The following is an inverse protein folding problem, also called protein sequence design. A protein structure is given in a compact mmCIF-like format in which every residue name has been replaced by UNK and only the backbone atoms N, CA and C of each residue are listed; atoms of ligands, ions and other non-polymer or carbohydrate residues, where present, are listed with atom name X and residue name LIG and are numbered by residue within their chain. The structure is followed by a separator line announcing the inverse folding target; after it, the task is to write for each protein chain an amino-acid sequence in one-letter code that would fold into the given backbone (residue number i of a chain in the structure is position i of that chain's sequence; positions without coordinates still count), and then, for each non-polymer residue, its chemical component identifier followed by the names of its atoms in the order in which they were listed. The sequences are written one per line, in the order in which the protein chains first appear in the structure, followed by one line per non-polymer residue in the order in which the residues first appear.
data_IF_749638438450
#
_entry.id   IF_749638438450
#
_cell.length_a   1.000
_cell.length_b   1.000
_cell.length_c   1.000
_cell.angle_alpha   90.00
_cell.angle_beta   90.00
_cell.angle_gamma   90.00
#
_symmetry.space_group_name_H-M   'P 1'
#
loop_
_entity.id
_entity.type
_entity.pdbx_description
1 polymer ?
#
# COMPACT_ATOMS: atom_id res chain seq x y z
N UNK A 1 -11.93 -11.24 -11.60
CA UNK A 1 -12.29 -9.91 -11.80
C UNK A 1 -11.29 -9.35 -10.81
N UNK A 2 -10.58 -8.40 -11.84
CA UNK A 2 -9.71 -7.93 -10.90
C UNK A 2 -10.68 -6.83 -10.27
N UNK A 3 -10.24 -6.56 -9.23
CA UNK A 3 -11.26 -5.56 -8.39
C UNK A 3 -9.82 -4.55 -7.85
N UNK A 4 -9.42 -3.50 -8.83
CA UNK A 4 -8.41 -2.84 -8.69
C UNK A 4 -9.42 -1.47 -8.79
N UNK A 5 -8.84 -0.91 -7.72
CA UNK A 5 -9.04 0.22 -7.23
C UNK A 5 -7.92 2.02 -7.49
N UNK A 6 -8.44 2.23 -8.58
CA UNK A 6 -7.26 3.29 -8.97
C UNK A 6 -7.75 4.40 -7.93
N UNK A 7 -6.71 5.18 -7.44
CA UNK A 7 -7.48 6.69 -6.69
C UNK A 7 -5.96 7.59 -7.31
N UNK A 8 -6.27 8.38 -7.94
CA UNK A 8 -5.47 9.79 -7.98
C UNK A 8 -5.16 10.30 -6.90
N UNK A 9 -4.04 10.89 -6.90
CA UNK A 9 -3.56 11.62 -5.72
C UNK A 9 -2.98 13.19 -5.79
N UNK A 10 -3.65 14.19 -5.91
CA UNK A 10 -3.61 15.24 -6.04
C UNK A 10 -3.51 16.41 -5.28
N UNK A 11 -3.89 15.70 -3.91
CA UNK A 11 -4.32 16.96 -3.23
C UNK A 11 -4.51 15.99 -2.00
N UNK A 12 -4.43 16.64 -0.73
CA UNK A 12 -5.14 15.76 0.73
C UNK A 12 -6.33 14.89 0.76
N UNK A 13 -7.19 15.56 0.24
CA UNK A 13 -8.17 14.93 0.04
C UNK A 13 -8.12 12.97 -0.13
N UNK A 14 -7.31 13.49 -1.52
CA UNK A 14 -7.12 12.21 -2.25
C UNK A 14 -6.45 11.06 -1.09
N UNK A 15 -5.49 11.14 -0.65
CA UNK A 15 -4.88 10.81 0.26
C UNK A 15 -6.29 9.88 1.45
N UNK A 16 -7.21 10.27 1.66
CA UNK A 16 -8.23 10.32 2.36
C UNK A 16 -9.13 9.25 1.94
N UNK A 17 -9.49 9.65 0.69
CA UNK A 17 -10.05 8.51 0.08
C UNK A 17 -9.28 7.14 -0.49
N UNK A 18 -7.95 7.09 -0.54
CA UNK A 18 -6.86 6.13 -0.79
C UNK A 18 -7.42 5.24 0.63
N UNK A 19 -6.93 6.05 1.41
CA UNK A 19 -6.91 5.56 3.08
C UNK A 19 -8.10 4.75 2.89
N UNK A 20 -9.41 5.39 2.77
CA UNK A 20 -10.54 4.68 3.08
C UNK A 20 -10.69 3.23 2.51
N UNK A 21 -10.38 3.26 1.19
CA UNK A 21 -10.60 2.68 0.38
C UNK A 21 -9.92 1.07 0.69
N UNK A 22 -8.32 1.55 0.69
CA UNK A 22 -7.70 0.34 1.58
C UNK A 22 -8.09 -0.37 2.60
N UNK A 23 -8.65 0.34 3.23
CA UNK A 23 -9.61 -0.13 4.88
C UNK A 23 -10.49 -0.75 4.60
N UNK A 24 -11.24 -0.55 3.96
CA UNK A 24 -12.66 -1.32 3.30
C UNK A 24 -12.37 -2.27 2.76
N UNK A 25 -10.97 -2.68 1.88
CA UNK A 25 -11.06 -3.51 0.71
C UNK A 25 -9.99 -4.77 1.93
N UNK A 26 -9.70 -4.07 2.92
CA UNK A 26 -8.86 -4.93 4.10
C UNK A 26 -10.09 -5.68 4.60
N UNK A 27 -10.88 -5.01 5.36
CA UNK A 27 -12.35 -5.89 5.77
C UNK A 27 -12.89 -6.55 5.05
N UNK A 28 -12.84 -6.00 3.71
CA UNK A 28 -13.98 -7.47 3.23
C UNK A 28 -12.94 -8.60 3.15
N UNK A 29 -11.81 -8.65 2.83
CA UNK A 29 -10.72 -9.24 2.84
C UNK A 29 -10.47 -10.39 4.14
N UNK A 30 -10.65 -9.47 5.09
CA UNK A 30 -11.05 -10.49 6.69
C UNK A 30 -10.02 -10.11 7.36
N UNK A 31 -9.38 -9.24 7.09
CA UNK A 31 -8.15 -8.81 8.06
C UNK A 31 -8.80 -7.59 9.23
N UNK A 32 -7.91 -8.34 10.51
CA UNK A 32 -8.52 -7.61 11.90
C UNK A 32 -8.66 -6.05 11.69
N UNK A 33 -9.26 -5.89 12.84
CA UNK A 33 -9.29 -4.54 12.84
C UNK A 33 -8.11 -3.02 12.43
N UNK A 34 -7.27 -4.19 13.62
CA UNK A 34 -6.08 -3.35 13.83
C UNK A 34 -5.16 -3.45 12.67
N UNK A 35 -5.22 -4.48 11.79
CA UNK A 35 -4.12 -5.15 10.30
C UNK A 35 -4.94 -4.03 9.06
N UNK A 36 -6.21 -3.60 9.52
CA UNK A 36 -6.89 -2.79 8.10
C UNK A 36 -6.16 -1.49 8.88
N UNK A 37 -6.28 -1.09 10.17
CA UNK A 37 -5.79 0.59 10.58
C UNK A 37 -4.09 0.45 9.65
N UNK A 38 -3.05 -0.89 9.89
CA UNK A 38 -1.85 -0.57 9.92
C UNK A 38 -1.85 -0.07 8.08
N UNK A 39 -2.79 -0.52 7.59
CA UNK A 39 -2.89 -0.96 6.02
C UNK A 39 -3.05 0.66 5.41
N UNK A 40 -3.64 1.25 6.34
CA UNK A 40 -4.24 2.17 5.66
C UNK A 40 -3.18 3.20 6.57
N UNK A 41 -2.37 2.98 7.05
CA UNK A 41 -1.75 4.09 7.84
C UNK A 41 -0.67 3.83 6.82
N UNK A 42 -0.26 2.75 6.25
CA UNK A 42 0.53 2.77 5.18
C UNK A 42 0.66 3.79 3.89
N UNK A 43 -0.51 3.21 3.16
CA UNK A 43 -1.45 3.97 2.21
C UNK A 43 -1.47 5.63 2.71
N UNK A 44 -1.96 6.02 3.48
CA UNK A 44 -1.58 7.63 4.02
C UNK A 44 0.49 7.87 3.85
N UNK A 45 0.76 7.43 3.82
CA UNK A 45 2.10 8.20 4.32
C UNK A 45 2.91 7.45 2.82
N UNK A 46 2.33 6.85 2.39
CA UNK A 46 2.74 6.60 0.68
C UNK A 46 2.30 7.50 -0.17
N UNK A 47 1.36 7.94 0.24
CA UNK A 47 0.38 8.80 -0.35
C UNK A 47 1.23 10.37 -0.35
N UNK A 48 1.12 10.49 1.15
CA UNK A 48 1.71 11.81 1.18
C UNK A 48 3.33 12.24 0.74
N UNK A 49 4.05 10.57 1.06
CA UNK A 49 5.29 10.88 -0.30
C UNK A 49 5.26 11.40 -1.59
N UNK A 50 4.37 10.73 -2.32
CA UNK A 50 3.54 11.68 -3.58
C UNK A 50 3.27 12.96 -3.78
N UNK A 51 2.88 13.63 -2.47
CA UNK A 51 2.54 15.29 -2.87
C UNK A 51 3.84 15.62 -2.56
N UNK A 52 4.78 15.12 -1.61
CA UNK A 52 5.60 15.96 -1.01
C UNK A 52 6.87 16.00 -1.91
N UNK A 53 7.26 14.44 -2.75
CA UNK A 53 8.06 14.98 -3.24
C UNK A 53 7.71 14.45 -5.05
N UNK A 54 6.28 14.27 -5.74
CA UNK A 54 6.19 14.56 -7.21
C UNK A 54 5.25 15.62 -7.62
N UNK A 55 4.22 15.99 -6.67
CA UNK A 55 3.29 16.75 -6.61
C UNK A 55 1.86 15.97 -6.67
N UNK A 56 2.00 14.70 -7.76
CA UNK A 56 0.73 13.83 -7.69
C UNK A 56 1.37 12.11 -8.16
N UNK A 57 0.14 11.48 -7.92
CA UNK A 57 0.63 10.40 -8.85
C UNK A 57 -0.81 9.50 -8.45
N UNK A 58 -0.37 8.60 -8.60
CA UNK A 58 -1.73 7.51 -8.11
C UNK A 58 -1.45 6.59 -7.45
N UNK A 59 -2.70 6.15 -6.60
CA UNK A 59 -2.47 4.60 -5.96
C UNK A 59 -3.20 3.39 -6.05
N UNK A 60 -2.92 2.31 -6.72
CA UNK A 60 -3.33 1.17 -6.68
C UNK A 60 -3.76 0.40 -5.71
N UNK A 61 -4.88 0.11 -5.46
CA UNK A 61 -5.34 -0.95 -4.55
C UNK A 61 -5.87 -2.57 -5.12
N UNK A 62 -5.32 -3.54 -4.83
CA UNK A 62 -5.86 -4.76 -4.95
C UNK A 62 -5.75 -5.72 -4.29
N UNK A 63 -6.08 -6.99 -4.45
CA UNK A 63 -6.03 -8.07 -3.56
C UNK A 63 -5.40 -9.06 -4.66
N UNK A 64 -4.72 -10.31 -3.83
CA UNK A 64 -3.84 -10.90 -4.06
C UNK A 64 -4.33 -12.50 -3.08
N UNK A 65 -4.59 -13.51 -3.89
CA UNK A 65 -4.28 -14.72 -3.02
C UNK A 65 -3.92 -16.01 -3.21
N UNK A 66 -3.41 -16.66 -2.27
CA UNK A 66 -2.60 -17.87 -2.59
C UNK A 66 -3.45 -19.31 -1.56
N UNK A 67 -3.25 -19.87 -1.75
CA UNK A 67 -3.73 -21.49 -1.30
C UNK A 67 -3.90 -21.05 -0.11
N UNK A 68 -2.81 -20.73 1.14
CA UNK A 68 -3.29 -20.75 2.30
C UNK A 68 -2.92 -19.24 2.79
N UNK A 69 -3.39 -17.98 1.90
CA UNK A 69 -3.33 -16.74 2.47
C UNK A 69 -3.92 -15.72 1.60
N UNK A 70 -4.25 -14.67 1.78
CA UNK A 70 -4.87 -13.90 1.29
C UNK A 70 -4.00 -12.33 1.59
N UNK A 71 -4.04 -11.50 0.12
CA UNK A 71 -3.19 -10.25 0.62
C UNK A 71 -4.23 -9.36 -0.01
N UNK A 72 -3.65 -7.73 0.66
CA UNK A 72 -3.81 -6.70 -0.57
C UNK A 72 -2.35 -6.02 -0.67
N UNK A 73 -2.65 -5.81 -1.98
CA UNK A 73 -1.33 -4.79 -2.93
C UNK A 73 -1.89 -3.11 -3.19
N UNK A 74 -0.50 -2.72 -2.35
CA UNK A 74 -0.62 -1.01 -2.85
C UNK A 74 0.41 -0.61 -3.88
N UNK A 75 -0.12 -0.59 -4.92
CA UNK A 75 1.25 0.32 -5.74
C UNK A 75 0.97 1.58 -5.75
N UNK A 76 2.08 2.22 -5.08
CA UNK A 76 2.03 4.32 -5.94
C UNK A 76 2.88 4.13 -6.45
N UNK A 77 2.37 5.21 -7.43
CA UNK A 77 3.58 5.18 -8.70
C UNK A 77 3.20 7.20 -8.95
N UNK A 78 4.55 7.79 -9.58
CA UNK A 78 4.77 8.91 -9.65
C UNK A 78 5.50 9.26 -10.66
N UNK A 79 5.43 10.34 -11.25
CA UNK A 79 6.21 11.01 -12.50
C UNK A 79 7.29 11.53 -11.70
N UNK A 80 7.63 11.79 -10.37
CA UNK A 80 8.58 13.14 -9.96
C UNK A 80 10.41 12.67 -10.60
N UNK A 81 10.69 13.08 -9.47
CA UNK A 81 12.19 13.53 -10.02
C UNK A 81 13.29 11.90 -9.61
N UNK A 82 12.08 11.19 -9.23
CA UNK A 82 13.10 9.63 -8.83
C UNK A 82 13.63 10.01 -7.02
N UNK A 83 14.25 9.10 -6.78
CA UNK A 83 14.42 8.64 -5.59
C UNK A 83 16.53 8.78 -5.71
N UNK A 84 17.15 9.70 -5.77
CA UNK A 84 18.51 9.47 -5.58
C UNK A 84 19.44 8.14 -4.63
N UNK A 85 19.13 8.86 -3.38
CA UNK A 85 19.43 7.72 -2.52
C UNK A 85 18.28 7.18 -1.97
N UNK A 86 18.38 5.79 -2.10
CA UNK A 86 17.35 4.88 -1.14
C UNK A 86 17.72 4.82 0.06
N UNK A 87 18.89 3.89 0.15
CA UNK A 87 19.09 4.25 1.47
C UNK A 87 18.92 4.97 1.91
N UNK A 88 18.91 6.08 2.08
CA UNK A 88 18.74 7.48 3.32
C UNK A 88 17.22 8.06 3.35
N UNK A 89 16.83 7.75 2.08
CA UNK A 89 15.08 7.66 1.86
C UNK A 89 14.57 6.89 2.92
N UNK A 90 14.90 5.57 3.71
CA UNK A 90 14.55 4.89 3.80
C UNK A 90 15.33 4.53 5.61
N UNK A 91 16.06 5.69 5.82
CA UNK A 91 15.86 5.77 7.27
C UNK A 91 14.97 6.59 7.67
N UNK A 92 14.69 6.40 9.51
CA UNK A 92 13.41 7.10 9.80
C UNK A 92 13.97 8.77 9.90
N UNK A 93 12.99 9.41 10.04
CA UNK A 93 13.08 10.61 9.67
C UNK A 93 13.75 11.69 8.67
N UNK A 94 13.57 10.98 7.21
CA UNK A 94 14.10 11.28 6.34
C UNK A 94 12.66 12.36 5.19
N UNK A 95 11.81 11.92 5.50
CA UNK A 95 10.34 12.28 4.78
C UNK A 95 10.04 13.20 6.21
N UNK A 96 11.03 14.05 6.75
CA UNK A 96 10.56 15.16 7.99
C UNK A 96 9.21 15.55 7.44
N UNK A 97 9.05 16.16 6.49
CA UNK A 97 7.63 16.67 6.32
C UNK A 97 7.19 17.15 7.71
N UNK A 98 6.03 16.93 7.90
CA UNK A 98 5.46 17.37 9.03
C UNK A 98 4.64 16.32 10.06
N UNK A 99 4.90 16.27 10.97
CA UNK A 99 3.49 15.51 11.79
C UNK A 99 4.56 14.48 11.85
N UNK A 100 3.83 12.84 11.53
CA UNK A 100 3.84 11.89 11.94
C UNK A 100 5.37 11.29 11.59
N UNK A 101 5.89 12.13 10.66
CA UNK A 101 7.14 11.53 9.62
C UNK A 101 7.37 10.49 9.92
N UNK A 102 6.60 9.37 9.55
CA UNK A 102 7.36 7.95 9.19
C UNK A 102 8.00 7.97 7.98
N UNK A 103 7.15 8.03 7.21
CA UNK A 103 7.57 8.26 5.64
C UNK A 103 7.61 6.93 4.94
N UNK A 104 8.26 6.54 4.24
CA UNK A 104 8.69 4.98 3.66
C UNK A 104 9.30 4.17 4.49
N UNK A 105 10.05 4.61 5.54
CA UNK A 105 10.51 3.56 6.43
C UNK A 105 9.12 3.37 7.43
N UNK A 106 8.72 4.05 7.88
CA UNK A 106 7.26 3.56 8.53
C UNK A 106 6.32 2.80 7.71
N UNK A 107 5.86 2.80 6.42
CA UNK A 107 5.05 2.20 5.58
C UNK A 107 5.81 0.83 5.69
N UNK A 108 7.24 0.85 5.45
CA UNK A 108 7.70 -0.61 5.38
C UNK A 108 7.46 -1.62 6.42
N UNK A 109 7.61 -0.48 7.43
CA UNK A 109 7.42 -1.03 8.81
C UNK A 109 5.95 -2.17 9.22
N UNK A 110 4.99 -1.43 8.20
CA UNK A 110 3.59 -1.90 9.20
C UNK A 110 3.31 -2.86 7.86
N UNK A 111 4.21 -2.93 6.68
CA UNK A 111 3.60 -3.92 5.72
C UNK A 111 4.70 -5.12 5.73
N UNK A 112 3.84 -6.39 4.80
CA UNK A 112 4.99 -7.34 5.03
C UNK A 112 5.78 -7.56 3.76
N UNK A 113 5.45 -6.56 2.71
CA UNK A 113 6.10 -6.76 1.25
C UNK A 113 6.60 -5.41 0.90
N UNK A 114 7.73 -4.92 0.52
CA UNK A 114 8.02 -3.51 0.75
C UNK A 114 8.87 -3.36 -0.61
N UNK A 115 8.35 -3.07 -1.86
CA UNK A 115 9.38 -2.49 -2.93
C UNK A 115 9.85 -1.13 -3.01
N UNK A 116 10.66 -0.53 -3.87
CA UNK A 116 10.67 0.86 -4.23
C UNK A 116 11.50 0.07 -5.77
N UNK A 117 11.16 0.73 -6.55
CA UNK A 117 11.51 1.23 -8.06
C UNK A 117 11.95 2.27 -8.52
N UNK A 118 12.91 3.02 -8.15
CA UNK A 118 12.82 4.21 -8.85
C UNK A 118 14.12 4.60 -9.72
N UNK A 119 14.00 5.67 -10.52
CA UNK A 119 15.09 6.30 -11.42
C UNK A 119 15.02 7.39 -11.59
N UNK A 120 16.27 8.34 -11.25
CA UNK A 120 15.98 10.08 -11.81
C UNK A 120 15.87 10.32 -12.33
N UNK A 121 14.47 10.91 -13.25
CA UNK A 121 14.07 11.67 -13.93
C UNK A 121 12.52 10.73 -14.75
N UNK A 122 12.26 9.88 -14.16
CA UNK A 122 11.56 8.82 -14.68
C UNK A 122 10.57 8.79 -13.17
N UNK A 123 10.49 8.97 -12.19
CA UNK A 123 9.68 8.75 -11.14
C UNK A 123 9.91 7.42 -9.87
N UNK A 124 8.50 7.30 -9.01
CA UNK A 124 8.84 6.27 -7.95
C UNK A 124 7.67 5.28 -8.33
N UNK A 125 7.77 4.12 -8.22
CA UNK A 125 7.19 3.26 -8.01
C UNK A 125 7.17 2.31 -6.38
N UNK A 126 6.26 2.44 -5.77
CA UNK A 126 6.13 1.88 -4.42
C UNK A 126 5.86 0.48 -4.61
N UNK A 127 5.75 -0.93 -4.45
CA UNK A 127 4.67 -1.86 -3.92
C UNK A 127 4.56 -2.10 -2.55
N UNK A 128 3.38 -2.85 -2.06
CA UNK A 128 3.50 -3.00 -0.88
C UNK A 128 2.52 -4.58 -0.65
N UNK A 129 2.64 -5.05 -0.10
CA UNK A 129 1.76 -6.54 0.24
C UNK A 129 1.58 -6.60 1.75
N UNK A 130 0.23 -6.85 2.13
CA UNK A 130 0.37 -7.46 3.48
C UNK A 130 -0.57 -8.74 3.46
N UNK A 131 -0.16 -9.49 4.26
CA UNK A 131 -1.04 -11.07 3.87
C UNK A 131 -1.94 -10.76 5.40
N UNK A 132 -2.66 -12.00 4.98
CA UNK A 132 -3.14 -12.86 6.24
C UNK A 132 -3.42 -14.21 6.12
N UNK A 133 -3.17 -15.08 6.78
CA UNK A 133 -3.04 -16.16 6.89
C UNK A 133 -4.87 -16.57 7.03
N UNK A 134 -5.31 -17.53 5.86
CA UNK A 134 -6.67 -18.01 5.77
C UNK A 134 -6.69 -19.50 6.76
N UNK A 135 -7.70 -19.54 7.40
CA UNK A 135 -7.95 -20.78 8.76
C UNK A 135 -8.28 -21.98 7.73
N UNK A 136 -8.35 -23.09 8.03
CA UNK A 136 -8.80 -24.32 7.34
C UNK A 136 -10.17 -24.30 6.62
N UNK A 137 -11.09 -23.73 7.63
CA UNK A 137 -12.37 -23.77 6.96
C UNK A 137 -12.09 -22.89 5.69
N UNK A 138 -11.93 -21.34 5.67
CA UNK A 138 -11.75 -21.00 4.40
C UNK A 138 -11.06 -21.49 3.18
N UNK A 139 -10.02 -22.27 3.94
CA UNK A 139 -9.50 -22.81 2.56
C UNK A 139 -10.11 -24.19 2.08
N UNK A 140 -11.18 -24.82 2.79
CA UNK A 140 -12.19 -25.75 2.27
C UNK A 140 -13.36 -25.16 1.92
N UNK A 141 -13.76 -23.77 2.19
CA UNK A 141 -14.49 -23.47 1.50
C UNK A 141 -14.54 -22.96 -0.06
N UNK A 142 -12.54 -22.60 -0.40
CA UNK A 142 -12.56 -21.74 -1.48
C UNK A 142 -12.10 -22.65 -2.65
N UNK A 143 -11.69 -24.36 -1.65
CA UNK A 143 -11.59 -25.40 -2.20
C UNK A 143 -13.06 -26.17 -3.13
N UNK A 144 -13.92 -25.67 -2.13
CA UNK A 144 -15.19 -26.30 -2.54
C UNK A 144 -15.87 -25.17 -3.94
N UNK A 145 -15.63 -24.01 -3.60
CA UNK A 145 -16.09 -23.20 -4.67
C UNK A 145 -15.13 -23.35 -5.88
N UNK A 146 -14.31 -24.08 -6.04
CA UNK A 146 -13.19 -24.02 -7.45
C UNK A 146 -13.73 -25.14 -7.90
N UNK A 147 -14.34 -26.04 -7.20
CA UNK A 147 -14.96 -27.36 -8.27
C UNK A 147 -15.83 -26.99 -8.41
N UNK A 148 -16.71 -26.11 -8.04
CA UNK A 148 -18.42 -26.02 -8.19
C UNK A 148 -19.04 -25.22 -9.66
#
# INVERSE_FOLDING_TARGET
MPDEIRVSIAADADIVQARGVGRALASRLGFSRTDATLIATAISEIGRNILLHAGSGEVEISQDAEDHRVGIVVVARDQGPGIADVERAMREGYATGNGLGLGLPGARRLMDEFLIDTKIGHGTTVTMRKWRERDELERLREAAASHG
#
